data_IF_059730973203
#
_entry.id   IF_059730973203
#
_cell.length_a   1.000
_cell.length_b   1.000
_cell.length_c   1.000
_cell.angle_alpha   90.00
_cell.angle_beta   90.00
_cell.angle_gamma   90.00
#
_symmetry.space_group_name_H-M   'P 1'
#
loop_
_entity.id
_entity.type
_entity.pdbx_description
1 polymer ?
#
# COMPACT_ATOMS: atom_id res chain seq x y z
N UNK A 1 -17.78 5.30 -32.31
CA UNK A 1 -16.58 4.86 -32.67
C UNK A 1 -16.24 3.90 -31.57
N UNK A 2 -15.52 2.49 -31.82
CA UNK A 2 -15.34 1.42 -31.48
C UNK A 2 -13.95 1.33 -30.89
N UNK A 3 -14.02 1.57 -29.40
CA UNK A 3 -12.86 1.51 -28.84
C UNK A 3 -12.10 0.28 -28.58
N UNK A 4 -11.15 -0.09 -29.46
CA UNK A 4 -10.36 -1.67 -29.85
C UNK A 4 -9.56 -1.59 -28.22
N UNK A 5 -10.14 -2.23 -27.04
CA UNK A 5 -8.87 -2.98 -26.05
C UNK A 5 -8.09 -4.01 -26.85
N UNK A 6 -6.87 -2.95 -26.83
CA UNK A 6 -5.26 -4.21 -27.37
C UNK A 6 -5.30 -4.66 -26.34
N UNK A 7 -5.58 -6.24 -26.69
CA UNK A 7 -5.05 -7.17 -26.03
C UNK A 7 -3.51 -7.59 -25.80
N UNK A 8 -2.78 -7.54 -24.85
CA UNK A 8 -1.83 -7.85 -24.33
C UNK A 8 -0.93 -9.05 -24.55
N UNK A 9 -0.54 -9.24 -25.71
CA UNK A 9 0.18 -11.13 -26.00
C UNK A 9 0.56 -11.74 -24.35
N UNK A 10 0.01 -12.50 -24.68
CA UNK A 10 0.39 -13.39 -23.23
C UNK A 10 1.48 -13.88 -23.11
N UNK A 11 2.32 -13.76 -21.92
CA UNK A 11 3.58 -14.53 -22.19
C UNK A 11 3.16 -15.82 -21.14
N UNK A 12 3.40 -16.96 -21.21
CA UNK A 12 3.42 -18.50 -20.88
C UNK A 12 2.66 -18.38 -19.27
N UNK A 13 2.08 -17.95 -18.99
CA UNK A 13 1.28 -18.07 -17.46
C UNK A 13 -0.12 -17.77 -17.29
N UNK A 14 -0.74 -18.46 -16.66
CA UNK A 14 -2.17 -17.90 -17.10
C UNK A 14 -2.59 -16.79 -16.68
N UNK A 15 -3.60 -16.05 -16.82
CA UNK A 15 -4.20 -15.06 -16.87
C UNK A 15 -4.24 -14.77 -15.56
N UNK A 16 -2.64 -13.51 -15.07
CA UNK A 16 -2.59 -12.93 -13.92
C UNK A 16 -3.25 -11.97 -13.87
N UNK A 17 -3.85 -12.29 -12.54
CA UNK A 17 -4.98 -11.35 -12.00
C UNK A 17 -4.60 -9.51 -12.28
N UNK A 18 -5.61 -9.11 -12.50
CA UNK A 18 -5.13 -7.18 -13.00
C UNK A 18 -5.62 -6.61 -10.95
N UNK A 19 -4.35 -5.87 -10.80
CA UNK A 19 -4.68 -4.89 -9.48
C UNK A 19 -4.98 -3.86 -10.14
N UNK A 20 -5.71 -2.84 -9.89
CA UNK A 20 -6.83 -1.55 -9.74
C UNK A 20 -6.27 -0.74 -9.29
N UNK A 21 -5.17 0.34 -9.29
CA UNK A 21 -5.65 1.12 -8.24
C UNK A 21 -6.08 2.56 -8.79
N UNK A 22 -6.95 3.23 -7.70
CA UNK A 22 -7.26 4.41 -8.04
C UNK A 22 -6.88 5.61 -6.72
N UNK A 23 -6.85 6.60 -7.36
CA UNK A 23 -6.21 7.78 -6.20
C UNK A 23 -7.53 7.72 -4.99
N UNK A 24 -9.40 7.61 -5.38
CA UNK A 24 -10.20 7.75 -5.09
C UNK A 24 -10.01 6.67 -3.62
N UNK A 25 -9.43 5.60 -3.32
CA UNK A 25 -8.76 4.55 -2.76
C UNK A 25 -8.68 4.80 -1.25
N UNK A 26 -8.57 5.90 -0.93
CA UNK A 26 -7.63 6.53 0.14
C UNK A 26 -9.08 7.41 0.89
N UNK A 27 -9.66 8.27 0.51
CA UNK A 27 -11.16 8.80 0.93
C UNK A 27 -12.28 7.31 1.15
N UNK A 28 -12.07 6.21 0.33
CA UNK A 28 -12.90 5.35 0.77
C UNK A 28 -11.96 4.39 2.09
N UNK A 29 -10.55 4.38 2.17
CA UNK A 29 -9.91 4.30 3.33
C UNK A 29 -10.24 4.78 4.80
N UNK A 30 -10.62 6.11 4.48
CA UNK A 30 -10.59 6.95 5.93
C UNK A 30 -12.11 6.70 5.93
N UNK A 31 -13.28 7.12 5.14
CA UNK A 31 -14.42 6.14 5.55
C UNK A 31 -14.50 5.60 6.47
N UNK A 32 -14.22 4.17 5.69
CA UNK A 32 -14.38 2.69 6.94
C UNK A 32 -13.32 3.05 7.77
N UNK A 33 -12.13 3.91 8.10
CA UNK A 33 -11.57 3.70 9.66
C UNK A 33 -12.46 4.81 10.58
N UNK A 34 -13.42 5.49 10.14
CA UNK A 34 -14.26 5.73 10.88
C UNK A 34 -15.96 4.95 11.51
N UNK A 35 -15.93 3.90 10.29
CA UNK A 35 -16.84 2.61 10.66
C UNK A 35 -16.82 2.24 11.71
N UNK A 36 -17.62 1.22 12.07
CA UNK A 36 -17.91 0.23 12.96
C UNK A 36 -16.70 -0.98 12.62
N UNK A 37 -16.52 -1.63 13.95
CA UNK A 37 -15.34 -2.83 14.13
C UNK A 37 -15.63 -4.03 12.51
N UNK A 38 -16.85 -4.29 12.76
CA UNK A 38 -17.47 -5.30 11.87
C UNK A 38 -17.11 -4.92 9.86
N UNK A 39 -17.88 -3.91 10.05
CA UNK A 39 -17.59 -3.38 8.84
C UNK A 39 -16.23 -3.05 8.06
N UNK A 40 -15.42 -2.36 9.33
CA UNK A 40 -13.96 -2.08 9.02
C UNK A 40 -13.48 -3.87 8.32
N UNK A 41 -13.49 -4.88 9.23
CA UNK A 41 -13.13 -6.03 8.91
C UNK A 41 -13.43 -6.48 7.56
N UNK A 42 -14.65 -7.01 6.70
CA UNK A 42 -15.15 -6.80 6.22
C UNK A 42 -14.14 -7.46 4.33
N UNK A 43 -13.35 -6.10 4.38
CA UNK A 43 -12.94 -5.32 3.26
C UNK A 43 -11.55 -4.52 3.44
N UNK A 44 -10.41 -4.87 3.37
CA UNK A 44 -9.11 -4.65 2.90
C UNK A 44 -9.10 -3.24 1.48
N UNK A 45 -7.98 -2.42 1.89
CA UNK A 45 -7.49 -1.56 0.40
C UNK A 45 -7.00 -2.56 -0.43
N UNK A 46 -6.70 -4.11 -0.40
CA UNK A 46 -6.36 -4.41 -1.39
C UNK A 46 -7.16 -5.60 -2.05
N UNK A 47 -8.46 -5.53 -1.19
CA UNK A 47 -9.91 -6.23 -2.03
C UNK A 47 -10.90 -5.32 -2.51
N UNK A 48 -10.08 -4.45 -2.01
CA UNK A 48 -11.04 -2.69 -2.79
C UNK A 48 -10.34 -3.02 -4.58
N UNK A 49 -9.07 -2.99 -4.43
CA UNK A 49 -8.40 -2.68 -5.31
C UNK A 49 -8.39 -3.98 -6.38
N UNK A 50 -8.81 -5.02 -5.84
CA UNK A 50 -8.98 -6.83 -6.85
C UNK A 50 -10.26 -7.04 -7.27
N UNK A 51 -11.16 -6.66 -6.07
CA UNK A 51 -12.37 -7.45 -6.08
C UNK A 51 -12.33 -8.55 -5.59
N UNK A 52 -11.38 -9.03 -4.99
CA UNK A 52 -11.41 -10.39 -4.06
C UNK A 52 -11.70 -10.21 -2.69
N UNK A 53 -12.09 -11.17 -1.71
CA UNK A 53 -12.56 -11.38 -0.72
C UNK A 53 -11.19 -11.42 0.66
N UNK A 54 -11.21 -11.33 1.54
CA UNK A 54 -10.07 -11.50 2.26
C UNK A 54 -10.04 -13.38 2.68
N UNK A 55 -11.02 -13.81 2.29
CA UNK A 55 -11.12 -15.89 2.33
C UNK A 55 -9.49 -15.84 0.80
N UNK A 56 -9.84 -15.04 -0.22
CA UNK A 56 -8.65 -15.19 -1.34
C UNK A 56 -7.30 -14.87 -1.03
N UNK A 57 -7.51 -13.90 -0.02
CA UNK A 57 -5.92 -13.41 0.08
C UNK A 57 -5.03 -14.17 1.19
N UNK A 58 -3.42 -14.39 0.96
CA UNK A 58 -2.69 -14.39 1.91
C UNK A 58 -2.02 -13.50 2.12
N UNK A 59 -2.39 -12.85 3.24
CA UNK A 59 -0.88 -11.98 4.23
C UNK A 59 -0.02 -12.28 4.91
N UNK A 60 1.44 -11.59 4.74
CA UNK A 60 2.28 -11.38 5.13
C UNK A 60 2.92 -9.95 5.36
N UNK A 61 3.23 -10.03 6.89
CA UNK A 61 3.72 -8.79 7.63
C UNK A 61 4.83 -9.06 8.10
N UNK A 62 6.25 -8.30 8.46
CA UNK A 62 7.39 -8.43 9.44
C UNK A 62 7.26 -7.29 9.87
N UNK A 63 7.62 -6.90 11.18
CA UNK A 63 7.65 -6.00 11.65
C UNK A 63 9.41 -5.60 11.90
N UNK A 64 10.19 -4.67 12.09
CA UNK A 64 11.38 -4.16 12.47
C UNK A 64 11.22 -2.67 12.73
N UNK A 65 12.25 -3.01 14.01
CA UNK A 65 12.50 -1.72 14.85
C UNK A 65 13.91 -0.71 14.22
N UNK A 66 13.58 0.25 13.08
CA UNK A 66 15.18 0.61 12.52
C UNK A 66 15.35 2.07 12.75
N UNK A 67 16.13 2.84 12.87
CA UNK A 67 16.32 4.20 12.42
C UNK A 67 16.39 5.43 11.54
N UNK A 68 15.62 5.73 11.78
CA UNK A 68 16.01 7.18 10.41
C UNK A 68 17.29 7.17 9.71
N UNK A 69 17.60 6.54 8.61
CA UNK A 69 19.14 7.85 8.00
C UNK A 69 18.29 9.10 7.42
N UNK A 70 18.95 9.58 6.91
CA UNK A 70 19.00 10.64 6.04
C UNK A 70 18.03 10.80 5.21
N UNK A 71 17.54 9.67 4.31
CA UNK A 71 16.53 9.39 3.23
C UNK A 71 15.35 9.48 4.29
N UNK A 72 14.97 8.60 4.93
CA UNK A 72 13.87 8.28 5.63
C UNK A 72 13.66 9.73 6.81
N UNK A 73 14.61 10.51 7.17
CA UNK A 73 14.14 10.96 8.04
C UNK A 73 13.91 12.89 7.22
N UNK A 74 14.85 12.61 5.69
CA UNK A 74 13.32 13.47 4.94
C UNK A 74 12.59 13.12 4.49
N UNK A 75 12.08 11.96 4.19
CA UNK A 75 10.47 11.66 3.75
C UNK A 75 9.60 11.67 4.93
N UNK A 76 9.98 11.27 6.04
CA UNK A 76 8.96 11.19 7.01
C UNK A 76 9.18 12.91 8.22
N UNK A 77 10.04 13.80 7.70
CA UNK A 77 10.25 15.05 8.12
C UNK A 77 10.64 14.96 9.64
N UNK A 78 11.63 14.09 10.21
CA UNK A 78 11.92 14.01 11.15
C UNK A 78 13.47 14.01 11.57
N UNK A 79 14.42 13.92 12.82
CA UNK A 79 15.74 14.28 12.76
C UNK A 79 16.53 12.63 12.42
N UNK A 80 17.15 12.59 11.70
CA UNK A 80 18.38 11.48 11.83
C UNK A 80 18.62 10.86 12.94
N UNK A 81 18.34 9.14 12.84
CA UNK A 81 18.27 8.85 14.03
C UNK A 81 16.72 8.56 14.76
N UNK A 82 16.04 9.33 14.27
CA UNK A 82 14.55 9.06 14.90
C UNK A 82 13.95 7.28 14.73
N UNK A 83 13.25 6.98 16.12
CA UNK A 83 12.95 5.14 15.92
C UNK A 83 11.67 5.31 14.95
N UNK A 84 12.01 4.56 14.16
CA UNK A 84 11.19 3.96 13.50
C UNK A 84 10.78 2.58 13.37
N UNK A 85 9.12 2.28 13.21
CA UNK A 85 8.43 1.17 13.07
C UNK A 85 8.59 1.15 11.58
N UNK A 86 9.55 0.01 11.03
CA UNK A 86 9.33 -0.20 9.51
C UNK A 86 8.36 -1.80 9.79
N UNK A 87 7.82 -1.61 8.28
CA UNK A 87 7.04 -2.82 8.02
C UNK A 87 6.81 -3.61 6.71
N UNK A 88 6.99 -4.50 6.64
CA UNK A 88 6.81 -5.27 5.36
C UNK A 88 5.84 -6.05 5.41
N UNK A 89 5.18 -6.06 4.16
CA UNK A 89 3.99 -6.65 3.81
C UNK A 89 4.10 -6.86 2.31
N UNK A 90 3.69 -8.29 1.70
CA UNK A 90 2.97 -8.91 0.94
C UNK A 90 1.55 -9.53 1.14
N UNK A 91 1.13 -9.20 0.13
CA UNK A 91 -0.22 -9.79 -0.37
C UNK A 91 -0.53 -10.40 -1.87
N UNK A 92 -0.80 -11.73 -1.27
CA UNK A 92 -1.11 -12.50 -3.11
C UNK A 92 -2.05 -13.32 -2.61
N UNK A 93 -2.64 -13.68 -3.85
CA UNK A 93 -3.84 -13.93 -4.24
C UNK A 93 -3.58 -15.75 -3.70
N UNK A 94 -4.08 -15.90 -2.86
CA UNK A 94 -4.09 -17.51 -2.78
C UNK A 94 -3.90 -18.91 -3.36
N UNK A 95 -4.35 -18.66 -5.14
CA UNK A 95 -3.99 -19.64 -5.74
C UNK A 95 -3.02 -19.19 -6.75
N UNK A 96 -2.40 -17.92 -6.90
CA UNK A 96 -1.58 -17.18 -7.49
C UNK A 96 0.02 -17.85 -6.40
N UNK A 97 1.15 -18.18 -6.64
CA UNK A 97 2.61 -18.39 -6.17
C UNK A 97 2.97 -16.81 -5.92
N UNK A 98 3.11 -15.56 -6.81
CA UNK A 98 3.70 -14.32 -6.85
C UNK A 98 2.90 -13.43 -6.29
N UNK A 99 2.92 -12.70 -5.19
CA UNK A 99 2.38 -11.40 -4.32
C UNK A 99 2.02 -10.45 -5.46
N UNK A 100 0.86 -9.90 -5.23
CA UNK A 100 0.04 -8.96 -5.62
C UNK A 100 1.23 -7.90 -5.89
N UNK A 101 1.49 -7.37 -4.71
CA UNK A 101 2.46 -6.30 -4.20
C UNK A 101 4.03 -6.37 -3.22
N UNK A 102 5.19 -5.66 -2.64
CA UNK A 102 5.30 -5.48 -1.81
C UNK A 102 5.65 -4.42 -1.42
N UNK A 103 5.37 -4.19 -0.24
CA UNK A 103 4.89 -3.23 0.94
C UNK A 103 5.86 -2.85 1.49
N UNK A 104 6.79 -1.96 1.97
CA UNK A 104 7.30 -1.10 2.81
C UNK A 104 7.05 0.17 2.95
N UNK A 105 6.74 0.60 4.53
CA UNK A 105 6.11 1.46 5.46
C UNK A 105 6.62 1.37 6.85
N UNK A 106 6.98 2.78 7.24
CA UNK A 106 7.50 3.45 7.86
C UNK A 106 7.06 3.92 9.05
N UNK A 107 6.46 4.11 10.12
CA UNK A 107 5.61 4.72 11.25
C UNK A 107 7.12 5.61 11.95
N UNK A 108 6.59 6.29 13.34
CA UNK A 108 7.50 7.21 14.35
C UNK A 108 7.22 6.20 15.11
N UNK A 109 8.31 5.68 15.57
CA UNK A 109 7.62 4.80 16.74
C UNK A 109 6.80 5.28 17.85
N UNK A 110 7.42 6.84 18.29
CA UNK A 110 6.74 7.32 19.88
C UNK A 110 5.39 7.76 19.17
N UNK A 111 4.92 8.09 18.06
CA UNK A 111 3.40 8.22 17.29
C UNK A 111 2.59 7.30 17.54
N UNK A 112 2.65 5.85 17.78
CA UNK A 112 2.01 4.56 17.56
C UNK A 112 2.41 3.83 19.65
N UNK A 113 3.58 4.43 19.57
CA UNK A 113 3.73 3.19 21.00
C UNK A 113 2.77 3.33 22.13
N UNK A 114 1.38 4.53 21.95
CA UNK A 114 0.33 3.99 23.00
C UNK A 114 -0.40 3.20 22.46
N UNK A 115 -0.28 2.86 21.47
CA UNK A 115 -1.05 1.16 21.25
C UNK A 115 -0.31 0.37 20.87
N UNK A 116 0.45 -0.94 22.06
CA UNK A 116 0.71 -1.74 21.41
C UNK A 116 0.93 -3.09 20.24
N UNK A 117 -0.86 -2.59 19.98
CA UNK A 117 -0.88 -3.54 19.12
C UNK A 117 -0.18 -3.10 17.06
N UNK A 118 -0.44 -2.33 17.24
CA UNK A 118 0.83 -0.90 16.02
C UNK A 118 1.90 -1.54 15.64
N UNK A 119 2.64 -2.32 16.91
CA UNK A 119 3.98 -2.56 16.78
C UNK A 119 4.48 -3.91 16.62
N UNK A 120 3.20 -4.83 16.71
CA UNK A 120 2.64 -6.54 16.57
C UNK A 120 2.24 -6.95 15.25
N UNK A 121 3.30 -7.44 14.37
CA UNK A 121 2.76 -7.73 12.75
C UNK A 121 1.52 -9.20 12.77
N UNK A 122 1.47 -10.09 14.60
CA UNK A 122 0.73 -11.07 14.54
C UNK A 122 -0.82 -10.46 14.37
N UNK A 123 -0.51 -8.81 14.54
CA UNK A 123 -2.28 -8.20 14.48
C UNK A 123 -2.74 -7.95 13.31
N UNK A 124 -1.89 -8.36 12.19
CA UNK A 124 -1.84 -8.01 10.74
C UNK A 124 -2.98 -9.52 10.40
N UNK A 125 -3.67 -9.11 9.31
CA UNK A 125 -4.18 -8.12 8.65
C UNK A 125 -4.97 -7.20 9.87
N UNK A 126 -4.74 -6.07 9.62
CA UNK A 126 -5.56 -5.22 10.37
C UNK A 126 -6.65 -4.42 10.05
N UNK A 127 -7.98 -5.05 10.37
CA UNK A 127 -9.30 -4.09 10.05
C UNK A 127 -9.31 -2.82 9.24
N UNK A 128 -9.37 -2.32 8.08
CA UNK A 128 -9.68 -1.19 7.39
C UNK A 128 -8.13 -0.20 7.42
N UNK A 129 -6.97 -0.82 7.10
CA UNK A 129 -5.71 -0.76 7.30
C UNK A 129 -4.87 0.66 7.92
N UNK A 130 -3.95 0.77 7.43
CA UNK A 130 -2.75 2.05 7.90
C UNK A 130 -3.57 3.37 8.56
N UNK A 131 -4.85 3.90 8.05
CA UNK A 131 -5.34 4.44 8.81
C UNK A 131 -6.53 4.26 9.55
N UNK A 132 -7.45 3.14 9.50
CA UNK A 132 -7.57 3.00 10.86
C UNK A 132 -6.85 2.43 12.17
N UNK A 133 -5.38 1.70 11.86
CA UNK A 133 -4.54 1.95 13.02
C UNK A 133 -3.98 3.13 13.40
N UNK A 134 -3.57 3.87 12.66
CA UNK A 134 -3.55 5.58 13.31
C UNK A 134 -4.82 6.43 13.98
N UNK A 135 -5.52 5.63 13.70
CA UNK A 135 -6.88 6.23 14.22
C UNK A 135 -7.08 6.23 15.76
N UNK A 136 -6.42 4.29 16.03
CA UNK A 136 -6.27 4.14 17.40
C UNK A 136 -5.44 4.66 18.23
N UNK A 137 -4.90 5.66 17.64
CA UNK A 137 -3.73 6.59 18.69
C UNK A 137 -3.81 7.84 18.74
N UNK A 138 -5.77 8.22 18.04
CA UNK A 138 -5.76 9.75 17.31
C UNK A 138 -5.06 10.56 16.67
N UNK A 139 -4.81 9.74 15.25
CA UNK A 139 -3.69 10.32 14.12
C UNK A 139 -5.33 10.47 13.39
N UNK A 140 -5.48 11.04 12.40
CA UNK A 140 -6.19 11.89 12.18
C UNK A 140 -5.43 12.25 10.15
N UNK A 141 -5.46 11.32 9.20
CA UNK A 141 -4.86 11.22 8.42
C UNK A 141 -5.58 13.03 7.66
N UNK A 142 -5.22 13.88 7.07
CA UNK A 142 -5.93 15.16 6.06
C UNK A 142 -5.48 14.64 4.62
N UNK A 143 -4.39 13.98 4.44
CA UNK A 143 -4.15 13.85 2.57
C UNK A 143 -3.02 13.22 2.55
N UNK A 144 -3.30 12.44 1.27
CA UNK A 144 -2.10 11.03 1.05
C UNK A 144 -1.53 11.70 0.04
N UNK A 145 -0.21 11.93 -0.25
CA UNK A 145 0.80 12.33 -1.64
C UNK A 145 1.28 10.82 -2.02
N UNK A 146 0.54 11.07 -2.93
CA UNK A 146 1.29 9.73 -4.17
C UNK A 146 2.23 10.40 -4.95
N UNK A 147 3.24 9.40 -5.11
CA UNK A 147 4.52 9.59 -6.20
C UNK A 147 4.70 8.68 -7.29
N UNK A 148 4.10 7.98 -8.05
CA UNK A 148 4.57 7.56 -9.19
C UNK A 148 5.17 7.58 -10.17
N UNK A 149 6.31 6.56 -10.06
CA UNK A 149 7.59 6.39 -11.18
C UNK A 149 7.22 4.29 -11.61
N UNK A 150 8.28 4.72 -12.81
CA UNK A 150 8.39 3.04 -13.44
C UNK A 150 10.12 3.42 -13.37
N UNK A 151 10.30 1.61 -13.26
CA UNK A 151 11.56 0.95 -13.42
C UNK A 151 11.94 0.18 -13.52
N UNK A 152 13.09 -0.52 -13.98
CA UNK A 152 13.40 -1.85 -14.29
C UNK A 152 13.67 -2.44 -13.03
N UNK A 153 13.05 -3.57 -12.53
CA UNK A 153 13.23 -4.20 -10.68
C UNK A 153 14.63 -4.37 -10.78
N UNK A 154 14.68 -4.55 -9.47
CA UNK A 154 16.19 -5.12 -8.98
C UNK A 154 15.79 -6.93 -8.93
N UNK A 155 16.89 -7.47 -9.07
CA UNK A 155 16.92 -8.82 -9.04
C UNK A 155 15.85 -9.61 -7.82
N UNK A 156 15.82 -9.16 -6.56
CA UNK A 156 14.90 -9.38 -5.95
C UNK A 156 13.47 -9.24 -5.99
N UNK A 157 13.49 -7.99 -6.42
CA UNK A 157 11.58 -8.13 -6.95
C UNK A 157 11.53 -9.06 -7.74
N UNK A 158 12.45 -8.40 -8.77
CA UNK A 158 12.18 -9.77 -10.40
C UNK A 158 11.50 -11.29 -9.32
N UNK A 159 12.46 -11.65 -8.56
CA UNK A 159 11.77 -12.97 -8.08
C UNK A 159 11.11 -13.38 -7.47
N UNK A 160 10.59 -12.08 -6.13
CA UNK A 160 9.42 -12.39 -5.64
C UNK A 160 8.28 -11.95 -6.28
N UNK A 161 8.21 -11.13 -7.28
CA UNK A 161 6.80 -11.14 -7.97
C UNK A 161 6.83 -11.68 -9.07
N UNK A 162 7.59 -12.73 -9.01
CA UNK A 162 7.59 -13.55 -10.42
C UNK A 162 7.81 -12.50 -11.55
N UNK A 163 8.43 -11.92 -12.18
CA UNK A 163 8.39 -10.80 -13.21
C UNK A 163 8.80 -11.38 -14.56
N UNK A 164 8.22 -11.42 -15.17
CA UNK A 164 9.17 -11.85 -16.54
C UNK A 164 10.15 -10.78 -17.13
N UNK A 165 10.91 -11.84 -17.72
CA UNK A 165 12.23 -10.57 -18.37
C UNK A 165 11.89 -9.12 -19.30
N UNK A 166 12.05 -8.15 -18.90
CA UNK A 166 11.97 -7.37 -19.65
C UNK A 166 10.71 -5.83 -18.69
N UNK A 167 10.18 -6.28 -17.86
CA UNK A 167 8.53 -6.10 -17.18
C UNK A 167 9.51 -4.91 -16.40
N UNK A 168 8.42 -3.82 -16.38
CA UNK A 168 9.14 -2.80 -15.60
C UNK A 168 8.31 -3.22 -14.38
N UNK A 169 8.57 -2.76 -12.69
CA UNK A 169 7.83 -2.23 -11.92
C UNK A 169 7.41 -0.96 -11.89
N UNK A 170 6.28 -0.47 -11.71
CA UNK A 170 5.27 0.71 -11.13
C UNK A 170 5.74 0.71 -9.56
N UNK A 171 6.54 2.20 -9.16
CA UNK A 171 6.82 2.52 -7.67
C UNK A 171 5.89 3.53 -7.53
N UNK A 172 5.04 2.92 -6.38
CA UNK A 172 4.17 4.38 -5.40
C UNK A 172 5.06 4.62 -3.91
N UNK A 173 5.63 5.98 -4.04
CA UNK A 173 5.74 6.40 -3.04
C UNK A 173 5.18 7.14 -2.54
N UNK A 174 4.19 7.32 -0.98
CA UNK A 174 3.27 7.71 -0.29
C UNK A 174 3.47 8.20 1.14
N UNK A 175 3.20 9.18 0.63
CA UNK A 175 3.11 9.66 2.60
C UNK A 175 1.91 10.00 2.95
N UNK A 176 1.07 9.90 3.48
CA UNK A 176 0.18 10.28 4.91
C UNK A 176 0.68 11.62 6.20
N UNK A 177 -0.12 12.64 5.43
CA UNK A 177 0.04 13.77 6.33
C UNK A 177 -1.36 13.96 7.22
N UNK A 178 -1.27 14.15 8.35
CA UNK A 178 -1.87 14.19 9.17
C UNK A 178 -2.85 15.74 9.23
N UNK A 179 -3.70 16.22 10.59
CA UNK A 179 -4.44 17.19 10.09
C UNK A 179 -3.18 18.81 10.74
N UNK A 180 -2.11 18.49 11.62
CA UNK A 180 -0.95 19.17 12.19
C UNK A 180 -0.15 19.36 11.38
N UNK A 181 0.07 18.66 9.81
CA UNK A 181 1.10 18.93 8.94
C UNK A 181 1.73 17.64 8.90
N UNK A 182 2.13 17.00 10.00
CA UNK A 182 2.99 15.86 10.22
C UNK A 182 2.79 14.81 9.18
N UNK A 183 4.24 14.27 8.80
CA UNK A 183 4.13 12.73 8.10
C UNK A 183 3.80 11.47 9.34
N UNK A 184 2.67 10.82 8.73
CA UNK A 184 2.87 9.61 10.03
C UNK A 184 2.91 8.69 9.25
N UNK A 185 2.82 8.43 8.38
CA UNK A 185 3.34 7.25 7.37
C UNK A 185 3.88 7.31 6.03
N UNK A 186 4.93 6.85 5.53
CA UNK A 186 5.93 6.82 4.42
C UNK A 186 6.01 5.82 3.92
N UNK A 187 5.64 5.26 2.91
CA UNK A 187 5.69 4.07 2.76
C UNK A 187 6.37 3.67 0.96
N UNK A 188 6.61 2.92 0.65
CA UNK A 188 7.02 2.36 -0.82
C UNK A 188 5.82 1.19 -1.50
N UNK A 189 5.39 1.38 -2.47
CA UNK A 189 4.86 0.27 -2.79
C UNK A 189 5.41 -0.19 -4.51
N UNK A 190 6.03 -1.20 -4.86
CA UNK A 190 6.03 -2.03 -5.46
C UNK A 190 5.24 -2.91 -6.05
N UNK A 191 4.96 -2.65 -7.45
CA UNK A 191 3.93 -2.96 -8.23
C UNK A 191 4.47 -3.45 -9.40
N UNK A 192 4.08 -4.89 -9.54
CA UNK A 192 4.14 -5.57 -11.22
C UNK A 192 3.66 -5.03 -12.44
N UNK A 193 4.40 -4.18 -13.00
CA UNK A 193 3.69 -3.58 -14.70
C UNK A 193 2.95 -4.41 -15.16
N UNK A 194 3.06 -5.77 -15.33
CA UNK A 194 2.42 -6.30 -16.47
C UNK A 194 1.26 -6.40 -15.66
N UNK A 195 0.34 -6.28 -14.83
CA UNK A 195 -0.75 -6.58 -14.01
C UNK A 195 -1.19 -5.38 -13.25
N UNK A 196 -0.63 -4.36 -13.45
CA UNK A 196 -1.48 -3.14 -12.18
C UNK A 196 -1.57 -2.08 -13.31
N UNK A 197 -2.76 -1.47 -13.10
CA UNK A 197 -3.25 -0.64 -13.53
C UNK A 197 -3.33 0.47 -12.66
N UNK A 198 -3.01 1.84 -12.98
CA UNK A 198 -3.28 3.24 -11.83
C UNK A 198 -4.12 4.27 -12.57
N UNK A 199 -5.44 4.17 -11.89
CA UNK A 199 -6.06 4.98 -12.45
C UNK A 199 -6.69 6.17 -11.73
N UNK A 200 -6.15 7.51 -12.30
CA UNK A 200 -6.43 8.46 -11.55
C UNK A 200 -7.81 9.29 -12.33
N UNK A 201 -8.96 9.71 -11.01
CA UNK A 201 -10.03 10.73 -11.82
C UNK A 201 -10.34 11.94 -11.27
N UNK A 202 -9.90 12.98 -12.05
CA UNK A 202 -10.45 14.49 -11.31
C UNK A 202 -11.37 14.47 -11.70
N UNK A 203 -12.28 15.12 -10.51
CA UNK A 203 -13.73 16.10 -10.54
C UNK A 203 -12.97 16.97 -10.77
N UNK A 204 -13.95 17.82 -12.39
CA UNK A 204 -14.07 19.51 -12.92
C UNK A 204 -14.95 20.03 -12.14
N UNK A 205 -15.10 21.51 -11.57
CA UNK A 205 -15.77 22.08 -10.67
C UNK A 205 -16.98 22.24 -12.51
N UNK A 206 -18.15 22.84 -11.94
CA UNK A 206 -19.02 23.27 -13.23
C UNK A 206 -19.28 24.29 -13.60
N UNK A 207 -19.44 25.23 -14.86
CA UNK A 207 -19.12 26.04 -14.73
C UNK A 207 -20.60 27.14 -14.08
#
# INVERSE_FOLDING_TARGET
VSTEVVRGRAYGHGPRRLVRRTNERHQWEKNRARAGREERGATGATEHDTGLTVDDLVFHAEYHDVRADEELARALRVRVGTRLVERLYRTRYREEAAPLNMTRSYLVHAMVASNPDLLDAAREPWPGGTQSQLCTVGVEVDRVEERVTARPPTAEEARELALPPGTAVMVLRKACVDTDGRVVDWSEVILPGDRTEAVFTTRLERW
#
